data_IF_122276563897
#
_entry.id   IF_122276563897
#
_cell.length_a   1.000
_cell.length_b   1.000
_cell.length_c   1.000
_cell.angle_alpha   90.00
_cell.angle_beta   90.00
_cell.angle_gamma   90.00
#
_symmetry.space_group_name_H-M   'P 1'
#
loop_
_entity.id
_entity.type
_entity.pdbx_description
1 polymer ?
#
# COMPACT_ATOMS: atom_id res chain seq x y z
N UNK A 1 -5.71 -9.64 -9.55
CA UNK A 1 -6.19 -7.75 -9.37
C UNK A 1 -6.01 -6.91 -10.67
N UNK A 2 -5.35 -6.28 -10.87
CA UNK A 2 -5.93 -5.65 -12.88
C UNK A 2 -4.49 -4.80 -12.36
N UNK A 3 -4.56 -5.08 -13.94
CA UNK A 3 -2.68 -4.61 -14.15
C UNK A 3 -2.90 -3.15 -15.25
N UNK A 4 -2.23 -2.42 -15.08
CA UNK A 4 -2.68 -1.34 -15.86
C UNK A 4 -0.97 -1.00 -16.39
N UNK A 5 -0.76 -0.27 -18.21
CA UNK A 5 0.46 -0.32 -18.97
C UNK A 5 0.27 1.26 -18.72
N UNK A 6 1.12 2.02 -18.37
CA UNK A 6 1.27 3.54 -18.51
C UNK A 6 2.45 3.70 -20.17
N UNK A 7 1.84 4.24 -21.25
CA UNK A 7 2.68 4.01 -22.28
C UNK A 7 2.89 5.78 -22.60
N UNK A 8 3.70 6.12 -23.39
CA UNK A 8 4.38 7.11 -23.93
C UNK A 8 5.17 7.09 -25.36
N UNK A 9 4.89 7.90 -26.14
CA UNK A 9 5.28 7.51 -27.74
C UNK A 9 5.21 6.17 -28.48
N UNK A 10 4.13 5.75 -27.82
CA UNK A 10 3.96 4.21 -28.58
C UNK A 10 4.46 3.21 -27.48
N UNK A 11 4.95 3.62 -26.88
CA UNK A 11 5.73 2.18 -25.78
C UNK A 11 5.76 2.14 -24.40
N UNK A 12 5.10 1.28 -24.09
CA UNK A 12 5.14 0.80 -22.72
C UNK A 12 6.30 1.09 -21.70
N UNK A 13 6.11 2.45 -21.08
CA UNK A 13 7.33 2.42 -20.06
C UNK A 13 7.09 1.68 -19.32
N UNK A 14 5.54 1.27 -18.16
CA UNK A 14 5.86 0.89 -17.01
C UNK A 14 4.32 -0.70 -16.93
N UNK A 15 4.68 -1.51 -16.56
CA UNK A 15 2.98 -2.20 -16.19
C UNK A 15 3.13 -2.62 -15.16
N UNK A 16 2.35 -3.11 -14.41
CA UNK A 16 2.13 -3.21 -13.38
C UNK A 16 0.60 -3.33 -12.43
N UNK A 17 0.49 -4.03 -11.81
CA UNK A 17 -0.56 -3.25 -10.53
C UNK A 17 -0.63 -1.82 -10.52
N UNK A 18 -1.84 -0.96 -10.22
CA UNK A 18 -1.68 0.41 -9.78
C UNK A 18 -1.21 0.50 -8.43
N UNK A 19 -1.05 -0.54 -7.27
CA UNK A 19 0.02 0.13 -6.34
C UNK A 19 1.36 -0.08 -6.33
N UNK A 20 1.65 -1.05 -7.32
CA UNK A 20 3.04 -1.27 -7.26
C UNK A 20 3.59 0.03 -8.70
N UNK A 21 2.98 0.19 -9.54
CA UNK A 21 2.72 1.51 -10.03
C UNK A 21 3.31 3.06 -9.19
N UNK A 22 2.30 2.95 -8.54
CA UNK A 22 2.03 4.09 -7.15
C UNK A 22 3.23 3.76 -6.51
N UNK A 23 3.72 3.01 -6.08
CA UNK A 23 4.51 2.60 -5.05
C UNK A 23 6.31 2.87 -5.34
N UNK A 24 6.58 2.49 -6.93
CA UNK A 24 7.56 2.00 -7.53
C UNK A 24 7.31 2.87 -8.82
N UNK A 25 7.51 4.19 -9.33
CA UNK A 25 7.25 4.00 -10.84
C UNK A 25 8.82 4.08 -10.79
N UNK A 26 8.87 3.65 -12.90
CA UNK A 26 9.98 3.29 -13.07
C UNK A 26 10.92 4.63 -13.96
N UNK A 27 10.05 5.76 -13.39
CA UNK A 27 11.02 7.20 -14.33
C UNK A 27 10.04 7.95 -13.67
N UNK A 28 10.68 9.37 -14.24
CA UNK A 28 10.19 10.86 -13.63
C UNK A 28 9.01 10.88 -14.81
N UNK A 29 8.18 10.29 -15.41
CA UNK A 29 6.93 10.45 -16.36
C UNK A 29 6.05 9.79 -15.64
N UNK A 30 6.43 8.21 -14.97
CA UNK A 30 5.29 7.68 -14.16
C UNK A 30 5.50 8.47 -13.23
N UNK A 31 6.34 8.90 -12.40
CA UNK A 31 6.43 9.53 -10.86
C UNK A 31 5.28 10.58 -11.48
N UNK A 32 5.43 11.80 -12.10
CA UNK A 32 4.39 12.39 -12.60
C UNK A 32 2.81 12.00 -12.69
N UNK A 33 2.64 11.15 -13.04
CA UNK A 33 1.31 10.83 -13.78
C UNK A 33 1.04 9.95 -12.24
N UNK A 34 1.59 9.48 -11.49
CA UNK A 34 0.64 8.55 -10.09
C UNK A 34 0.42 9.84 -8.74
N UNK A 35 1.69 10.84 -9.36
CA UNK A 35 1.38 12.15 -8.51
C UNK A 35 -0.25 12.44 -8.30
N UNK A 36 -0.81 12.38 -9.29
CA UNK A 36 -2.29 12.82 -9.63
C UNK A 36 -3.01 11.82 -9.00
N UNK A 37 -2.91 10.44 -8.44
CA UNK A 37 -3.67 9.43 -7.92
C UNK A 37 -4.19 9.24 -6.68
N UNK A 38 -4.67 9.38 -6.15
CA UNK A 38 -5.46 9.41 -5.07
C UNK A 38 -5.11 8.00 -4.19
N UNK A 39 -4.23 8.43 -3.07
CA UNK A 39 -3.24 6.73 -2.71
C UNK A 39 -4.03 6.01 -2.02
N UNK A 40 -5.57 6.57 -1.59
CA UNK A 40 -6.30 5.72 -0.59
C UNK A 40 -7.42 4.76 -1.89
N UNK A 41 -7.54 5.33 -3.28
CA UNK A 41 -7.91 4.25 -4.49
C UNK A 41 -6.70 3.43 -4.89
N UNK A 42 -5.61 3.28 -4.18
CA UNK A 42 -4.65 2.13 -4.99
C UNK A 42 -3.90 1.31 -4.47
N UNK A 43 -3.47 1.94 -2.69
CA UNK A 43 -3.02 0.93 -2.31
C UNK A 43 -3.38 0.20 -1.52
N UNK A 44 -2.92 -1.28 -0.68
CA UNK A 44 -3.71 -1.95 0.29
C UNK A 44 -2.83 -1.85 1.64
N UNK A 45 -3.41 -2.98 2.72
CA UNK A 45 -2.65 -2.49 3.65
C UNK A 45 -1.37 -3.24 3.58
N UNK A 46 -0.86 -4.55 2.82
CA UNK A 46 0.00 -4.85 2.63
C UNK A 46 1.10 -3.24 2.10
N UNK A 47 1.09 -2.73 1.31
CA UNK A 47 1.59 -1.36 0.86
C UNK A 47 2.06 -0.41 2.35
N UNK A 48 1.28 -0.11 3.39
CA UNK A 48 1.53 0.21 4.21
C UNK A 48 1.67 -0.24 5.66
N UNK A 49 2.10 -1.73 5.44
CA UNK A 49 2.29 -2.61 6.60
C UNK A 49 3.74 -2.42 7.40
N UNK A 50 3.66 -2.81 8.37
CA UNK A 50 5.17 -3.00 9.17
C UNK A 50 5.04 -4.43 9.96
N UNK A 51 6.28 -4.69 10.37
CA UNK A 51 6.70 -5.93 11.08
C UNK A 51 5.79 -6.17 12.18
N UNK A 52 5.23 -7.33 12.31
CA UNK A 52 4.60 -7.65 13.43
C UNK A 52 5.32 -8.23 14.74
N UNK A 53 4.68 -7.37 16.13
CA UNK A 53 5.99 -8.29 16.60
C UNK A 53 5.43 -9.55 16.88
N UNK A 54 6.78 -10.45 17.60
CA UNK A 54 6.45 -11.96 17.89
C UNK A 54 6.68 -12.18 19.70
N UNK A 55 6.22 -12.95 20.03
CA UNK A 55 4.75 -13.77 19.37
C UNK A 55 3.45 -12.54 19.37
N UNK A 56 2.90 -12.74 18.14
CA UNK A 56 2.05 -11.92 17.64
C UNK A 56 0.67 -11.74 18.21
N UNK A 57 0.52 -10.38 18.54
CA UNK A 57 -0.55 -10.08 19.39
C UNK A 57 -1.86 -10.60 19.00
N UNK A 58 -3.10 -10.67 19.74
CA UNK A 58 -4.29 -11.17 19.32
C UNK A 58 -5.21 -9.63 18.73
N UNK A 59 -6.26 -9.58 17.92
CA UNK A 59 -6.59 -8.66 17.61
C UNK A 59 -7.26 -8.73 16.20
N UNK A 60 -7.68 -7.78 15.52
CA UNK A 60 -8.49 -7.91 14.50
C UNK A 60 -7.19 -8.47 13.81
N UNK A 61 -7.77 -8.88 12.30
CA UNK A 61 -7.16 -9.72 11.35
C UNK A 61 -7.66 -8.82 10.24
N UNK A 62 -7.00 -8.91 9.43
CA UNK A 62 -7.60 -8.56 7.91
C UNK A 62 -6.33 -9.40 6.80
N UNK A 63 -7.18 -10.00 5.20
CA UNK A 63 -5.94 -10.27 4.24
C UNK A 63 -5.31 -9.58 4.10
N UNK A 64 -4.02 -9.28 3.94
CA UNK A 64 -3.06 -8.07 3.77
C UNK A 64 -3.13 -7.30 2.52
N UNK A 65 -3.81 -8.18 1.33
CA UNK A 65 -4.41 -7.23 0.09
C UNK A 65 -6.07 -6.73 0.28
N UNK A 66 -6.18 -6.39 1.37
CA UNK A 66 -7.70 -5.35 1.84
C UNK A 66 -7.22 -4.06 1.38
N UNK A 67 -7.92 -3.51 0.43
CA UNK A 67 -7.40 -2.04 0.23
C UNK A 67 -7.16 -0.90 1.43
N UNK A 68 -6.28 0.06 1.26
CA UNK A 68 -5.63 0.52 2.62
C UNK A 68 -7.22 1.40 2.92
N UNK A 69 -7.99 1.53 2.16
CA UNK A 69 -8.73 2.40 3.06
C UNK A 69 -10.09 1.73 3.50
N UNK A 70 -10.08 0.32 3.51
CA UNK A 70 -11.11 -0.45 3.88
C UNK A 70 -10.56 -0.70 5.47
N UNK A 71 -8.88 -0.87 5.44
CA UNK A 71 -8.24 -1.02 6.27
C UNK A 71 -8.48 0.16 7.34
N UNK A 72 -7.86 1.03 7.02
CA UNK A 72 -8.13 2.53 7.87
C UNK A 72 -9.04 2.85 8.52
N UNK A 73 -10.68 2.29 7.63
CA UNK A 73 -11.98 2.71 8.66
C UNK A 73 -12.17 1.88 10.02
N UNK A 74 -11.23 0.76 9.70
CA UNK A 74 -11.40 -0.31 10.72
C UNK A 74 -10.50 -0.18 11.96
N UNK A 75 -9.49 0.65 11.71
CA UNK A 75 -8.76 0.90 12.93
C UNK A 75 -8.82 1.43 13.80
N UNK A 76 -9.80 2.58 14.01
CA UNK A 76 -10.61 2.99 15.60
C UNK A 76 -11.14 1.78 16.39
N UNK A 77 -11.68 0.58 15.65
CA UNK A 77 -12.52 -0.11 16.26
C UNK A 77 -10.93 -1.18 16.97
N UNK A 78 -10.20 -1.52 15.82
CA UNK A 78 -8.87 -2.18 16.56
C UNK A 78 -8.17 -1.96 17.42
N UNK A 79 -8.45 -0.64 17.82
CA UNK A 79 -7.56 0.32 18.58
C UNK A 79 -6.38 0.76 17.93
N UNK A 80 -6.50 0.97 16.78
CA UNK A 80 -5.01 1.35 16.28
C UNK A 80 -4.47 0.43 15.66
N UNK A 81 -4.60 -0.85 15.62
CA UNK A 81 -3.18 -1.65 15.29
C UNK A 81 -4.81 -3.12 14.61
N UNK A 82 -4.05 -3.39 13.68
CA UNK A 82 -4.79 -4.82 12.62
C UNK A 82 -3.39 -5.39 12.62
N UNK A 83 -3.87 -6.75 12.73
CA UNK A 83 -2.67 -7.69 11.81
C UNK A 83 -3.23 -8.13 10.49
N UNK A 84 -2.23 -8.26 9.69
CA UNK A 84 -2.28 -8.49 8.64
C UNK A 84 -2.19 -9.80 8.03
N UNK A 85 -3.10 -10.58 6.96
CA UNK A 85 -3.07 -12.50 7.22
C UNK A 85 -2.89 -12.42 5.46
N UNK A 86 -1.70 -13.49 5.30
CA UNK A 86 -1.85 -14.19 3.65
C UNK A 86 -1.75 -15.31 4.39
N UNK A 87 -2.63 -16.47 3.71
CA UNK A 87 -2.46 -18.05 3.24
C UNK A 87 -2.66 -18.58 5.02
N UNK A 88 -3.19 -17.84 5.96
CA UNK A 88 -3.64 -17.73 7.14
C UNK A 88 -2.58 -17.15 8.58
N UNK A 89 -1.80 -17.12 7.52
CA UNK A 89 -0.21 -16.43 8.59
C UNK A 89 -0.18 -15.03 8.92
N UNK A 90 0.20 -14.31 9.69
CA UNK A 90 0.14 -13.34 9.92
C UNK A 90 1.87 -12.62 9.08
N UNK A 91 1.93 -12.03 7.90
CA UNK A 91 2.54 -11.15 7.99
C UNK A 91 2.94 -9.73 7.90
N UNK A 92 1.99 -9.11 8.70
CA UNK A 92 2.66 -7.69 9.05
C UNK A 92 1.40 -7.42 9.61
N UNK A 93 1.31 -5.84 10.28
CA UNK A 93 0.64 -5.36 11.38
C UNK A 93 0.34 -4.16 10.36
N UNK A 94 -0.98 -3.34 10.38
CA UNK A 94 -0.94 -1.88 10.06
C UNK A 94 -1.49 -1.35 11.33
N UNK A 95 -0.76 0.15 11.50
CA UNK A 95 -1.17 0.87 12.62
C UNK A 95 -1.39 2.36 12.04
N UNK A 96 -1.92 3.27 12.86
CA UNK A 96 -2.46 4.48 12.33
C UNK A 96 -1.35 4.93 12.07
N UNK A 97 0.11 4.86 12.77
CA UNK A 97 1.10 5.83 12.13
C UNK A 97 1.74 4.99 10.95
N UNK A 98 1.39 3.76 10.87
CA UNK A 98 2.22 3.09 9.41
C UNK A 98 1.26 3.74 8.18
N UNK A 99 0.24 3.57 8.43
CA UNK A 99 -1.02 4.52 7.76
C UNK A 99 -0.43 5.37 7.05
N UNK A 100 -0.42 6.47 8.06
CA UNK A 100 -0.08 7.91 7.64
C UNK A 100 1.38 7.96 6.95
N UNK A 101 2.26 7.03 7.31
CA UNK A 101 3.47 7.07 6.68
C UNK A 101 2.94 6.70 5.47
N UNK A 102 2.34 5.58 4.69
CA UNK A 102 2.24 5.22 3.23
C UNK A 102 1.53 6.42 2.54
N UNK A 103 0.63 7.18 3.51
CA UNK A 103 0.01 8.00 2.69
C UNK A 103 0.60 9.66 2.63
N UNK A 104 1.51 9.85 2.91
CA UNK A 104 2.28 11.19 2.72
C UNK A 104 3.61 10.76 2.39
N UNK A 105 4.29 9.64 2.07
CA UNK A 105 5.45 9.61 1.15
C UNK A 105 5.45 9.90 -0.15
N UNK A 106 6.68 10.82 -0.56
CA UNK A 106 6.54 10.95 -1.69
C UNK A 106 6.72 10.04 -2.58
N UNK A 107 5.69 10.83 -4.05
CA UNK A 107 6.01 9.33 -5.23
C UNK A 107 7.24 9.49 -5.87
N UNK A 108 7.78 8.59 -6.04
CA UNK A 108 9.31 8.33 -7.25
C UNK A 108 10.01 9.41 -6.86
N UNK A 109 10.10 9.28 -5.32
CA UNK A 109 11.20 10.28 -4.50
C UNK A 109 12.00 8.84 -3.64
N UNK A 110 13.49 8.82 -4.46
CA UNK A 110 14.58 7.76 -3.46
C UNK A 110 14.77 8.65 -1.97
N UNK A 111 14.30 7.20 -1.60
CA UNK A 111 14.96 7.51 -0.17
C UNK A 111 16.61 8.31 0.05
N UNK A 112 16.74 9.29 0.99
CA UNK A 112 17.92 9.41 0.93
C UNK A 112 18.78 8.82 1.75
#
# INVERSE_FOLDING_TARGET
>A
GNRIAIMEGGRIIQCGTPAEIYTTPANGYVADFVAHMNPLGVLTARDAMVPAPRPAPTGLTLPADTPLRIAMQALPEARGRILLTEGGQIVGMLTDAAAVNALVRPRGAEPA
#
